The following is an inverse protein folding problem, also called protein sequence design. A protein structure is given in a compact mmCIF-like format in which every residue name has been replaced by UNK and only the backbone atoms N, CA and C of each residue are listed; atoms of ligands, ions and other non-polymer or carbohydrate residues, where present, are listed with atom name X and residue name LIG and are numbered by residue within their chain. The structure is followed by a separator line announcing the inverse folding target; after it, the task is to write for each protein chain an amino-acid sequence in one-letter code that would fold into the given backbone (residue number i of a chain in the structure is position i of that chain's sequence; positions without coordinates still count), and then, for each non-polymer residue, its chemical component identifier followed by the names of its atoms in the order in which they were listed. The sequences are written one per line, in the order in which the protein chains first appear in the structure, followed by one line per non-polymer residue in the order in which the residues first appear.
data_IF_100819315072
#
_entry.id   IF_100819315072
#
_cell.length_a   1.000
_cell.length_b   1.000
_cell.length_c   1.000
_cell.angle_alpha   90.00
_cell.angle_beta   90.00
_cell.angle_gamma   90.00
#
_symmetry.space_group_name_H-M   'P 1'
#
loop_
_entity.id
_entity.type
_entity.pdbx_description
1 polymer ?
#
# COMPACT_ATOMS: atom_id res chain seq x y z
N UNK A 1 4.42 4.29 -15.50
CA UNK A 1 4.17 3.42 -14.25
C UNK A 1 2.65 3.33 -13.72
N UNK A 2 2.24 1.91 -13.57
CA UNK A 2 0.77 2.18 -13.12
C UNK A 2 0.42 2.58 -11.59
N UNK A 3 1.20 2.79 -10.92
CA UNK A 3 1.12 3.03 -9.93
C UNK A 3 2.09 4.17 -9.75
N UNK A 4 2.48 5.38 -8.58
CA UNK A 4 3.01 5.56 -7.67
C UNK A 4 2.68 5.52 -6.32
N UNK A 5 4.14 4.86 -5.84
CA UNK A 5 3.64 4.20 -4.35
C UNK A 5 5.01 5.71 -3.56
N UNK A 6 4.11 6.04 -2.62
CA UNK A 6 4.98 7.21 -1.41
C UNK A 6 5.51 6.60 0.33
N UNK A 7 5.89 6.34 0.09
CA UNK A 7 6.20 5.62 2.01
C UNK A 7 6.76 6.75 2.98
N UNK A 8 6.64 6.88 3.68
CA UNK A 8 7.23 7.89 4.69
C UNK A 8 6.87 7.37 5.99
N UNK A 9 7.90 7.52 6.87
CA UNK A 9 8.23 7.16 8.48
C UNK A 9 8.32 5.48 8.47
N UNK A 10 8.10 5.07 7.65
CA UNK A 10 7.84 3.38 7.53
C UNK A 10 9.30 1.90 7.99
N UNK A 11 10.19 2.88 8.08
CA UNK A 11 11.47 2.12 8.90
C UNK A 11 12.47 1.27 7.76
N UNK A 12 12.99 0.60 8.04
CA UNK A 12 14.02 0.22 7.17
C UNK A 12 13.91 0.03 5.89
N UNK A 13 15.32 1.00 4.68
CA UNK A 13 14.50 1.27 3.38
C UNK A 13 14.74 -0.20 2.83
N UNK A 14 14.96 -1.59 3.07
CA UNK A 14 14.87 -2.70 2.46
C UNK A 14 13.53 -3.08 2.55
N UNK A 15 12.79 -3.05 3.67
CA UNK A 15 11.10 -3.40 3.54
C UNK A 15 10.35 -2.43 2.69
N UNK A 16 10.88 -0.71 2.80
CA UNK A 16 10.35 -0.39 1.55
C UNK A 16 10.26 -0.61 -0.05
N UNK A 17 11.68 -1.02 -0.03
CA UNK A 17 11.62 -1.73 -1.53
C UNK A 17 11.04 -3.08 -1.75
N UNK A 18 10.79 -4.11 -1.11
CA UNK A 18 9.95 -4.85 -1.12
C UNK A 18 8.69 -4.50 -1.06
N UNK A 19 8.04 -3.69 -0.34
CA UNK A 19 6.63 -3.28 -0.52
C UNK A 19 6.28 -2.39 -1.47
N UNK A 20 7.36 -1.81 -2.04
CA UNK A 20 7.49 -0.51 -3.26
C UNK A 20 7.33 -1.78 -4.65
N UNK A 21 7.93 -2.85 -4.69
CA UNK A 21 7.92 -3.92 -5.65
C UNK A 21 6.65 -4.98 -5.64
N UNK A 22 6.16 -5.13 -4.86
CA UNK A 22 4.86 -5.71 -4.43
C UNK A 22 3.79 -5.09 -4.41
N UNK A 23 3.61 -3.90 -4.39
CA UNK A 23 2.65 -3.25 -4.81
C UNK A 23 2.72 -2.81 -6.21
N UNK A 24 3.70 -2.47 -6.29
CA UNK A 24 3.81 -2.47 -8.22
C UNK A 24 3.56 -3.43 -8.68
N UNK A 25 3.63 -4.89 -8.39
CA UNK A 25 2.97 -5.91 -9.23
C UNK A 25 1.58 -6.19 -9.19
N UNK A 26 1.17 -5.64 -7.85
CA UNK A 26 -0.13 -5.93 -7.58
C UNK A 26 -1.23 -5.05 -8.52
N UNK A 27 -0.81 -3.84 -9.17
CA UNK A 27 -1.08 -2.89 -10.09
C UNK A 27 -0.54 -2.99 -11.51
N UNK A 28 0.14 -4.05 -12.24
CA UNK A 28 0.78 -4.37 -12.89
C UNK A 28 -0.12 -4.45 -14.09
N UNK A 29 -1.09 -4.99 -13.92
CA UNK A 29 -2.33 -5.01 -14.71
C UNK A 29 -3.64 -4.36 -14.81
N UNK A 30 -3.79 -3.07 -14.05
CA UNK A 30 -4.49 -2.09 -14.40
C UNK A 30 -4.18 -1.23 -14.77
N UNK A 31 -4.97 -0.71 -15.06
CA UNK A 31 -5.42 1.04 -16.20
C UNK A 31 -5.84 2.18 -15.07
N UNK A 32 -5.10 2.99 -15.52
CA UNK A 32 -5.07 4.54 -15.45
C UNK A 32 -4.01 4.47 -13.78
N UNK A 33 -4.51 5.67 -13.59
CA UNK A 33 -3.43 6.42 -12.76
C UNK A 33 -3.89 6.08 -11.12
N UNK A 34 -2.73 5.13 -10.97
CA UNK A 34 -3.02 4.65 -9.17
C UNK A 34 -1.83 5.42 -8.36
N UNK A 35 -2.10 5.92 -7.04
CA UNK A 35 -1.10 5.98 -6.57
C UNK A 35 -1.56 5.69 -4.70
N UNK A 36 -0.62 4.83 -4.06
CA UNK A 36 -0.50 4.25 -2.63
C UNK A 36 0.54 4.98 -1.84
N UNK A 37 -0.29 5.82 -0.79
CA UNK A 37 0.52 6.42 -0.09
C UNK A 37 0.71 5.57 1.61
N UNK A 38 1.77 4.84 2.11
CA UNK A 38 1.64 4.70 3.46
C UNK A 38 2.60 5.84 4.13
N UNK A 39 1.78 6.15 5.73
CA UNK A 39 2.70 6.73 6.08
C UNK A 39 2.71 6.69 7.59
N UNK A 40 3.77 6.23 8.29
CA UNK A 40 4.03 5.79 9.40
C UNK A 40 4.11 6.49 10.14
N UNK A 41 3.38 6.29 11.84
CA UNK A 41 3.50 7.10 12.65
C UNK A 41 5.08 6.82 13.66
N UNK A 42 5.18 7.90 14.38
CA UNK A 42 6.50 8.08 14.97
C UNK A 42 6.44 7.67 16.29
N UNK A 43 5.16 7.23 17.12
CA UNK A 43 4.63 7.33 18.07
C UNK A 43 4.33 5.94 18.68
N UNK A 44 3.82 5.53 17.49
CA UNK A 44 3.39 4.07 17.74
C UNK A 44 3.93 3.18 16.81
N UNK A 45 3.51 1.99 16.54
CA UNK A 45 3.97 1.14 15.11
C UNK A 45 2.43 0.92 14.18
N UNK A 46 1.80 2.08 13.89
CA UNK A 46 0.50 2.06 13.34
C UNK A 46 0.90 2.67 11.51
N UNK A 47 0.79 2.09 10.52
CA UNK A 47 0.64 2.93 9.54
C UNK A 47 -0.56 3.19 9.00
N UNK A 48 -0.83 4.08 8.61
CA UNK A 48 -2.18 4.44 7.94
C UNK A 48 -1.77 4.38 6.00
N UNK A 49 -2.28 3.76 5.59
CA UNK A 49 -2.11 2.92 4.26
C UNK A 49 -3.43 3.97 3.30
N UNK A 50 -3.31 5.09 2.31
CA UNK A 50 -4.58 5.53 1.39
C UNK A 50 -3.91 4.95 0.22
N UNK A 51 -5.19 4.36 -0.66
CA UNK A 51 -4.97 4.13 -1.60
C UNK A 51 -6.16 5.03 -2.93
N UNK A 52 -5.77 5.57 -3.75
CA UNK A 52 -6.37 6.42 -4.68
C UNK A 52 -5.98 6.07 -6.42
N UNK A 53 -7.31 6.16 -6.95
CA UNK A 53 -7.04 5.81 -8.52
C UNK A 53 -8.35 6.42 -9.26
N UNK A 54 -8.86 5.85 -10.54
CA UNK A 54 -9.22 6.02 -11.22
C UNK A 54 -11.02 6.29 -10.71
N UNK A 55 -11.98 7.19 -11.63
CA UNK A 55 -12.97 7.26 -10.98
C UNK A 55 -13.33 7.49 -9.69
N UNK A 56 -12.75 8.33 -9.28
CA UNK A 56 -12.61 8.59 -7.34
C UNK A 56 -12.74 7.78 -6.80
N UNK A 57 -11.96 6.87 -7.16
CA UNK A 57 -11.92 5.43 -5.49
C UNK A 57 -10.81 6.08 -4.82
N UNK A 58 -11.16 5.92 -4.04
CA UNK A 58 -10.60 6.30 -2.69
C UNK A 58 -10.81 5.55 -1.37
N UNK A 59 -9.94 4.21 -1.10
CA UNK A 59 -10.06 3.77 0.31
C UNK A 59 -8.70 4.03 1.31
N UNK A 60 -8.84 3.69 2.20
CA UNK A 60 -7.93 4.02 3.41
C UNK A 60 -8.07 2.48 4.30
N UNK A 61 -6.66 2.26 5.11
CA UNK A 61 -6.70 1.31 6.06
C UNK A 61 -5.50 1.37 7.17
N UNK A 62 -5.84 1.73 8.06
CA UNK A 62 -4.77 1.58 9.00
C UNK A 62 -3.93 0.03 9.27
N UNK A 63 -2.49 0.46 9.41
CA UNK A 63 -1.29 -1.37 8.81
C UNK A 63 -1.35 -1.33 10.70
N UNK A 64 -1.73 -2.37 11.37
CA UNK A 64 -1.27 -2.61 12.67
C UNK A 64 -0.19 -3.55 12.98
N UNK A 65 1.16 -2.99 13.24
CA UNK A 65 2.19 -3.40 13.50
C UNK A 65 2.40 -5.46 14.60
N UNK A 66 1.62 -4.64 15.10
CA UNK A 66 1.59 -5.74 16.56
C UNK A 66 0.74 -7.23 15.69
N UNK A 67 0.08 -6.90 14.74
CA UNK A 67 -0.62 -7.80 14.30
C UNK A 67 0.11 -8.41 12.59
N UNK A 68 1.16 -7.71 12.68
CA UNK A 68 2.71 -8.21 11.80
C UNK A 68 1.84 -7.28 10.37
N UNK A 69 1.15 -6.58 10.34
CA UNK A 69 0.53 -6.02 9.18
C UNK A 69 1.67 -5.08 8.05
N UNK A 70 2.81 -5.32 8.97
CA UNK A 70 3.67 -4.22 8.17
C UNK A 70 4.65 -5.60 6.90
N UNK A 71 4.19 -6.77 7.30
CA UNK A 71 5.01 -7.78 6.28
C UNK A 71 4.00 -7.49 4.81
N UNK A 72 5.39 -7.48 3.78
CA UNK A 72 5.28 -7.37 2.44
C UNK A 72 4.11 -8.42 2.17
N UNK A 73 3.88 -9.82 2.11
CA UNK A 73 2.97 -10.71 2.04
C UNK A 73 1.59 -10.26 2.84
N UNK A 74 1.54 -9.65 3.94
CA UNK A 74 0.16 -9.08 4.46
C UNK A 74 -0.17 -7.87 3.71
N UNK A 75 1.06 -6.99 3.29
CA UNK A 75 0.35 -5.50 3.12
C UNK A 75 -0.25 -6.24 1.11
N UNK A 76 0.07 -7.03 0.60
CA UNK A 76 0.10 -7.28 -0.50
C UNK A 76 -1.72 -8.09 -0.08
N UNK A 77 -1.81 -8.78 0.34
CA UNK A 77 -3.29 -9.31 1.25
C UNK A 77 -4.28 -8.26 1.36
N UNK A 78 -4.15 -7.39 1.71
CA UNK A 78 -5.05 -6.46 2.28
C UNK A 78 -5.05 -4.98 1.06
N UNK A 79 -4.17 -5.06 0.33
CA UNK A 79 -4.06 -4.10 -0.87
C UNK A 79 -4.77 -4.68 -1.96
N UNK A 80 -4.58 -5.92 -2.15
CA UNK A 80 -5.56 -6.92 -3.52
C UNK A 80 -7.17 -6.82 -3.16
N UNK A 81 -7.39 -6.85 -1.74
CA UNK A 81 -8.49 -6.71 -1.20
C UNK A 81 -9.43 -5.73 -1.18
N UNK A 82 -8.35 -4.21 -0.84
CA UNK A 82 -9.09 -3.33 -0.90
C UNK A 82 -9.50 -2.40 -2.11
N UNK A 83 -8.80 -3.39 -3.23
CA UNK A 83 -9.05 -3.38 -4.88
C UNK A 83 -10.51 -3.37 -5.62
N UNK A 84 -10.66 -2.67 -6.60
CA UNK A 84 -12.52 -3.18 -6.81
C UNK A 84 -11.77 -4.23 -8.10
N UNK A 85 -12.82 -5.73 -8.24
CA UNK A 85 -12.84 -6.79 -8.96
C UNK A 85 -12.04 -6.23 -10.21
N UNK A 86 -11.32 -6.48 -11.09
CA UNK A 86 -10.75 -6.33 -12.48
C UNK A 86 -12.42 -6.73 -13.50
N UNK A 87 -13.37 -5.60 -13.90
CA UNK A 87 -13.86 -5.93 -14.57
C UNK A 87 -13.80 -6.37 -16.20
#
# INVERSE_FOLDING_TARGET
MAVTVEMQNTGEPTLQRELEAIIEHIFADRTGDWRVVIMGSQANDRWEMKITGPNAFERSYTLEGELGQHEPPVVAAIVARMLPTKT
#
